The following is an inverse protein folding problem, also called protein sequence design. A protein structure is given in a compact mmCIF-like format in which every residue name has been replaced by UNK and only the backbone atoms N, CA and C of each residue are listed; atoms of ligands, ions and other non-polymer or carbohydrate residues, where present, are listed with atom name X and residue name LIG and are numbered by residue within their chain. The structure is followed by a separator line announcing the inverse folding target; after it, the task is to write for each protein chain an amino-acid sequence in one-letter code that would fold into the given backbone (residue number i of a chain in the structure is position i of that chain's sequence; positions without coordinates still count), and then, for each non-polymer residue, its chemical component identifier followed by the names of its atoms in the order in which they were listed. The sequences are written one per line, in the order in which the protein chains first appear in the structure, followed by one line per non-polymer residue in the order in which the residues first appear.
data_IF_518931919202
#
_entry.id   IF_518931919202
#
_cell.length_a   1.000
_cell.length_b   1.000
_cell.length_c   1.000
_cell.angle_alpha   90.00
_cell.angle_beta   90.00
_cell.angle_gamma   90.00
#
_symmetry.space_group_name_H-M   'P 1'
#
loop_
_entity.id
_entity.type
_entity.pdbx_description
1 polymer ?
#
# COMPACT_ATOMS: atom_id res chain seq x y z
N UNK A 1 20.96 1.97 66.17
CA UNK A 1 21.40 4.00 66.20
C UNK A 1 20.79 3.65 64.19
N UNK A 2 20.97 4.33 64.06
CA UNK A 2 19.82 5.53 64.00
C UNK A 2 19.06 5.73 62.69
N UNK A 3 18.01 5.96 62.50
CA UNK A 3 16.86 6.77 61.98
C UNK A 3 17.02 6.92 60.20
N UNK A 4 15.68 6.44 60.10
CA UNK A 4 14.80 7.78 59.28
C UNK A 4 15.32 8.43 58.28
N UNK A 5 14.34 8.05 56.95
CA UNK A 5 13.83 8.50 56.14
C UNK A 5 12.81 8.59 55.63
N UNK A 6 11.65 8.80 55.43
CA UNK A 6 10.74 8.06 55.13
C UNK A 6 9.82 9.54 54.16
N UNK A 7 9.17 9.50 53.28
CA UNK A 7 8.20 9.96 52.79
C UNK A 7 8.63 11.73 52.30
N UNK A 8 7.70 11.71 51.72
CA UNK A 8 7.62 12.57 50.40
C UNK A 8 8.05 12.52 48.64
N UNK A 9 7.11 12.88 48.06
CA UNK A 9 5.85 13.80 47.42
C UNK A 9 4.47 12.94 46.95
N UNK A 10 3.43 12.43 47.44
CA UNK A 10 2.41 12.53 46.69
C UNK A 10 1.25 13.47 47.16
N UNK A 11 1.30 14.42 45.76
CA UNK A 11 0.42 15.36 45.66
C UNK A 11 0.75 15.99 44.65
N UNK A 12 -0.25 15.93 43.56
CA UNK A 12 -0.50 16.90 42.14
C UNK A 12 -2.03 16.53 41.67
N UNK A 13 -3.29 17.02 42.25
CA UNK A 13 -4.36 17.05 42.04
C UNK A 13 -4.88 17.83 40.76
N UNK A 14 -5.52 17.24 40.26
CA UNK A 14 -6.74 17.88 39.57
C UNK A 14 -6.89 19.47 39.11
N UNK A 15 -6.59 19.72 38.11
CA UNK A 15 -7.54 20.53 36.91
C UNK A 15 -7.31 20.28 35.71
N UNK A 16 -8.40 20.37 34.42
CA UNK A 16 -9.32 21.27 34.92
C UNK A 16 -10.45 20.39 33.85
N UNK A 17 -11.62 20.89 34.64
CA UNK A 17 -13.14 20.21 34.15
C UNK A 17 -14.24 21.46 33.75
N UNK A 18 -13.82 21.84 32.58
CA UNK A 18 -14.59 23.29 31.92
C UNK A 18 -14.57 24.14 31.25
N UNK A 19 -15.91 24.32 29.95
CA UNK A 19 -15.84 24.94 29.01
C UNK A 19 -16.35 24.23 27.49
N UNK A 20 -17.73 23.88 27.92
CA UNK A 20 -18.94 24.56 28.34
C UNK A 20 -19.10 25.30 26.95
N UNK A 21 -20.18 25.05 26.11
CA UNK A 21 -20.61 25.56 25.21
C UNK A 21 -20.60 26.67 23.88
N UNK A 22 -21.83 26.57 23.57
CA UNK A 22 -22.03 27.38 21.76
C UNK A 22 -20.90 27.12 20.66
N UNK A 23 -21.31 26.52 19.99
CA UNK A 23 -22.55 27.25 18.66
C UNK A 23 -23.55 26.25 18.32
N UNK A 24 -24.85 26.18 18.35
CA UNK A 24 -25.64 26.14 17.57
C UNK A 24 -26.60 27.31 17.01
N UNK A 25 -26.93 27.33 15.92
CA UNK A 25 -27.24 28.20 15.02
C UNK A 25 -26.56 28.55 14.05
N UNK A 26 -27.04 29.09 12.91
CA UNK A 26 -26.97 28.62 11.08
C UNK A 26 -26.66 28.29 10.48
N UNK A 27 -27.01 27.93 9.65
CA UNK A 27 -28.39 28.38 9.03
C UNK A 27 -29.61 27.30 8.01
N UNK A 28 -30.52 27.30 8.40
CA UNK A 28 -31.94 27.02 7.33
C UNK A 28 -32.32 28.02 6.49
N UNK A 29 -31.44 27.53 5.24
CA UNK A 29 -31.38 28.49 4.10
C UNK A 29 -31.07 27.91 2.64
N UNK A 30 -31.66 27.13 2.31
CA UNK A 30 -31.54 26.06 0.79
C UNK A 30 -32.84 24.82 0.95
N UNK A 31 -34.06 25.71 1.13
CA UNK A 31 -34.65 25.19 0.66
C UNK A 31 -35.54 26.15 -0.49
N UNK A 32 -36.25 25.63 -1.58
CA UNK A 32 -36.33 26.34 -2.76
C UNK A 32 -35.53 26.71 -4.24
N UNK A 33 -35.17 25.48 -4.69
CA UNK A 33 -34.90 25.70 -6.19
C UNK A 33 -35.42 24.51 -6.96
N UNK A 34 -36.34 23.61 -6.67
CA UNK A 34 -37.05 22.78 -7.23
C UNK A 34 -38.59 23.33 -7.50
N UNK A 35 -38.17 23.96 -8.88
CA UNK A 35 -39.66 24.81 -9.15
C UNK A 35 -39.40 25.26 -10.52
N UNK A 36 -38.42 25.05 -11.29
CA UNK A 36 -38.89 25.87 -12.83
C UNK A 36 -37.66 24.95 -13.72
N UNK A 37 -38.39 23.81 -14.12
CA UNK A 37 -37.84 23.09 -15.57
C UNK A 37 -38.47 22.61 -15.93
N UNK A 38 -39.94 22.50 -16.33
CA UNK A 38 -41.26 22.34 -16.86
C UNK A 38 -41.96 22.47 -17.86
N UNK A 39 -41.84 23.49 -18.52
CA UNK A 39 -42.26 25.20 -19.56
C UNK A 39 -41.60 25.16 -20.65
N UNK A 40 -40.56 24.36 -21.24
CA UNK A 40 -39.85 25.22 -22.94
C UNK A 40 -39.84 23.50 -23.90
N UNK A 41 -40.57 22.41 -23.26
CA UNK A 41 -40.50 21.13 -24.22
C UNK A 41 -42.06 21.44 -25.17
N UNK A 42 -42.63 22.23 -25.50
CA UNK A 42 -43.90 22.48 -26.13
C UNK A 42 -43.89 23.09 -27.62
N UNK A 43 -42.65 23.95 -27.82
CA UNK A 43 -43.14 24.26 -29.47
C UNK A 43 -42.03 23.89 -30.48
N UNK A 44 -41.72 22.85 -30.77
CA UNK A 44 -41.38 22.54 -31.44
C UNK A 44 -41.81 21.78 -33.13
N UNK A 45 -42.49 22.46 -34.14
CA UNK A 45 -43.51 22.15 -35.38
C UNK A 45 -42.46 20.76 -36.13
N UNK A 46 -43.03 19.67 -36.19
CA UNK A 46 -42.13 18.58 -36.66
C UNK A 46 -41.92 19.29 -38.08
N UNK A 47 -40.28 18.59 -38.26
CA UNK A 47 -39.80 18.99 -39.51
C UNK A 47 -40.39 17.40 -40.27
N UNK A 48 -40.99 17.47 -41.33
CA UNK A 48 -41.23 16.71 -42.61
C UNK A 48 -39.71 15.61 -42.38
N UNK A 49 -40.11 14.47 -42.28
CA UNK A 49 -39.81 12.90 -42.14
C UNK A 49 -38.90 13.34 -43.73
N UNK A 50 -37.11 13.01 -43.00
CA UNK A 50 -36.44 13.33 -44.95
C UNK A 50 -37.32 11.56 -45.07
N UNK A 51 -37.09 11.13 -46.50
CA UNK A 51 -37.72 9.70 -46.99
C UNK A 51 -36.18 8.60 -46.74
N UNK A 52 -36.29 7.57 -46.31
CA UNK A 52 -35.45 6.75 -45.45
C UNK A 52 -34.12 6.67 -46.35
N UNK A 53 -32.88 7.22 -46.84
CA UNK A 53 -31.84 6.34 -47.16
C UNK A 53 -31.77 5.25 -47.03
N UNK A 54 -31.46 4.67 -47.90
CA UNK A 54 -31.25 2.77 -47.89
C UNK A 54 -30.11 2.33 -46.50
N UNK A 55 -30.35 1.83 -45.44
CA UNK A 55 -29.24 1.59 -45.05
C UNK A 55 -27.87 1.15 -46.03
N UNK A 56 -27.15 2.10 -46.02
CA UNK A 56 -25.72 1.40 -46.62
C UNK A 56 -25.33 0.72 -45.71
N UNK A 57 -25.03 -0.74 -46.00
CA UNK A 57 -24.22 -1.52 -45.29
C UNK A 57 -23.26 -1.43 -44.42
N UNK A 58 -22.71 -1.07 -43.05
CA UNK A 58 -22.11 -0.62 -42.14
C UNK A 58 -20.71 -1.29 -42.61
N UNK A 59 -19.70 -0.61 -43.25
CA UNK A 59 -18.17 -1.29 -43.65
C UNK A 59 -17.92 -2.00 -42.45
N UNK A 60 -17.79 -3.09 -42.48
CA UNK A 60 -17.93 -4.05 -40.71
C UNK A 60 -16.04 -3.13 -40.18
N UNK A 61 -16.41 -2.32 -39.30
CA UNK A 61 -15.52 -1.58 -38.34
C UNK A 61 -14.38 -2.80 -37.85
N UNK A 62 -13.32 -2.80 -38.21
CA UNK A 62 -12.41 -3.83 -37.83
C UNK A 62 -12.17 -3.72 -36.60
N UNK A 63 -12.10 -5.17 -36.03
CA UNK A 63 -12.41 -5.15 -34.29
C UNK A 63 -11.28 -4.58 -34.02
N UNK A 64 -11.46 -3.83 -32.70
CA UNK A 64 -10.74 -3.05 -32.09
C UNK A 64 -9.49 -3.96 -31.35
N UNK A 65 -8.48 -3.26 -32.08
CA UNK A 65 -7.07 -3.95 -31.62
C UNK A 65 -6.68 -4.68 -30.26
N UNK A 66 -6.16 -5.84 -30.11
CA UNK A 66 -6.07 -6.38 -29.07
C UNK A 66 -5.45 -5.46 -28.09
N UNK A 67 -5.66 -5.48 -26.91
CA UNK A 67 -4.54 -4.31 -25.77
C UNK A 67 -3.11 -5.03 -26.24
N UNK A 68 -2.23 -4.53 -25.68
CA UNK A 68 -0.90 -4.36 -26.38
C UNK A 68 -0.46 -5.53 -24.65
N UNK A 69 0.20 -6.71 -25.19
CA UNK A 69 0.39 -7.42 -23.96
C UNK A 69 1.41 -6.79 -23.04
N UNK A 70 0.82 -6.86 -21.90
CA UNK A 70 1.49 -5.64 -20.57
C UNK A 70 2.72 -6.64 -20.41
N UNK A 71 3.69 -5.71 -20.56
CA UNK A 71 5.39 -6.47 -20.15
C UNK A 71 5.43 -5.95 -18.70
N UNK A 72 5.20 -7.05 -18.16
CA UNK A 72 5.40 -7.58 -16.99
C UNK A 72 5.36 -6.71 -15.85
N UNK A 73 3.68 -6.82 -15.25
CA UNK A 73 3.60 -5.91 -13.86
C UNK A 73 2.35 -6.67 -14.13
N UNK A 74 1.55 -6.43 -12.44
CA UNK A 74 0.41 -6.94 -11.86
C UNK A 74 -0.83 -5.13 -12.62
N UNK A 75 -0.89 -5.44 -13.84
CA UNK A 75 -2.18 -4.23 -14.05
C UNK A 75 -3.39 -4.14 -13.49
N UNK A 76 -3.95 -3.93 -12.46
CA UNK A 76 -5.35 -3.48 -12.33
C UNK A 76 -5.79 -2.75 -12.36
N UNK A 77 -7.15 -3.01 -13.44
CA UNK A 77 -7.70 -1.92 -14.44
C UNK A 77 -9.54 -2.38 -14.24
N UNK A 78 -9.98 -1.52 -13.58
CA UNK A 78 -11.62 -1.10 -13.25
C UNK A 78 -12.34 -0.27 -13.92
N UNK A 79 -13.27 -0.71 -14.81
CA UNK A 79 -14.43 0.39 -15.97
C UNK A 79 -14.91 0.56 -14.73
N UNK A 80 -15.36 2.13 -14.85
CA UNK A 80 -16.54 2.65 -14.41
C UNK A 80 -17.14 3.29 -14.98
N UNK A 81 -17.09 3.70 -16.00
CA UNK A 81 -18.18 4.81 -16.78
C UNK A 81 -19.26 5.56 -16.00
N UNK A 82 -18.76 6.64 -15.50
CA UNK A 82 -19.17 7.65 -14.50
C UNK A 82 -19.10 8.89 -14.99
N UNK A 83 -19.91 9.42 -14.82
CA UNK A 83 -19.90 11.27 -14.76
C UNK A 83 -20.36 11.75 -13.80
N UNK A 84 -19.13 12.38 -13.20
CA UNK A 84 -18.69 12.99 -12.01
C UNK A 84 -18.86 14.79 -11.91
N UNK A 85 -19.26 15.61 -11.56
CA UNK A 85 -19.57 17.08 -11.23
C UNK A 85 -18.61 17.47 -9.92
N UNK A 86 -18.08 18.73 -9.67
CA UNK A 86 -17.86 18.96 -8.98
C UNK A 86 -16.28 18.57 -8.37
N UNK A 87 -16.27 18.50 -7.23
CA UNK A 87 -15.30 17.87 -6.50
C UNK A 87 -15.36 16.91 -6.02
N UNK A 88 -14.73 15.73 -6.41
CA UNK A 88 -14.80 14.01 -6.14
C UNK A 88 -13.38 13.61 -5.80
N UNK A 89 -14.05 12.33 -5.03
CA UNK A 89 -12.63 11.86 -4.00
C UNK A 89 -12.86 9.81 -4.30
N UNK A 90 -12.15 9.68 -5.84
CA UNK A 90 -12.18 8.04 -5.85
C UNK A 90 -11.44 7.22 -4.73
N UNK A 91 -11.96 6.55 -4.68
CA UNK A 91 -10.84 5.52 -3.46
C UNK A 91 -10.57 4.48 -4.06
N UNK A 92 -9.52 4.61 -4.51
CA UNK A 92 -8.93 3.69 -5.30
C UNK A 92 -8.74 2.15 -4.80
N UNK A 93 -8.18 1.97 -3.89
CA UNK A 93 -8.19 1.16 -3.11
C UNK A 93 -9.22 -0.18 -2.74
N UNK A 94 -10.98 0.68 -2.47
CA UNK A 94 -11.42 -0.01 -2.54
C UNK A 94 -12.42 -0.46 -4.21
N UNK A 95 -12.20 0.41 -5.01
CA UNK A 95 -12.48 0.59 -6.39
C UNK A 95 -12.03 -0.95 -7.54
N UNK A 96 -10.46 -0.62 -6.91
CA UNK A 96 -9.89 -1.99 -7.79
C UNK A 96 -9.43 -3.27 -6.60
N UNK A 97 -10.51 -3.21 -5.43
CA UNK A 97 -9.78 -4.48 -4.60
C UNK A 97 -8.73 -4.43 -4.34
N UNK A 98 -7.75 -3.21 -3.76
CA UNK A 98 -6.42 -4.19 -3.12
C UNK A 98 -6.45 -4.34 -1.45
N UNK A 99 -6.79 -5.60 -1.62
CA UNK A 99 -7.13 -5.94 -0.37
C UNK A 99 -5.57 -6.60 0.16
N UNK A 100 -5.75 -7.04 1.33
CA UNK A 100 -4.73 -7.55 1.96
C UNK A 100 -4.06 -8.87 1.39
N UNK A 101 -4.42 -9.33 0.01
CA UNK A 101 -3.85 -9.94 -1.01
C UNK A 101 -2.68 -9.39 -1.62
N UNK A 102 -3.05 -7.79 -2.13
CA UNK A 102 -1.83 -6.96 -2.57
C UNK A 102 -1.05 -6.27 -1.61
N UNK A 103 -1.10 -6.32 -0.17
CA UNK A 103 -0.41 -5.94 0.25
C UNK A 103 1.27 -6.11 0.89
N UNK A 104 2.21 -5.44 0.55
CA UNK A 104 3.81 -5.39 0.49
C UNK A 104 4.02 -5.28 -1.11
N UNK A 105 3.08 -5.33 -1.56
CA UNK A 105 3.18 -4.95 -3.51
C UNK A 105 3.39 -3.28 -3.52
N UNK A 106 4.73 -2.72 -4.15
CA UNK A 106 5.18 -1.52 -4.73
C UNK A 106 3.85 -1.38 -6.06
N UNK A 107 3.25 0.50 -5.45
CA UNK A 107 2.72 0.55 -6.52
C UNK A 107 3.73 1.54 -7.96
N UNK A 108 3.52 1.49 -8.73
CA UNK A 108 4.63 2.01 -9.86
C UNK A 108 3.94 3.43 -10.05
N UNK A 109 2.31 3.30 -10.65
CA UNK A 109 1.83 4.52 -11.07
C UNK A 109 -0.09 4.24 -10.80
N UNK A 110 -0.87 5.15 -10.87
CA UNK A 110 -2.01 5.28 -10.93
C UNK A 110 -2.34 5.77 -12.56
N UNK A 111 -3.55 5.00 -12.97
CA UNK A 111 -3.87 5.58 -14.27
C UNK A 111 -5.24 6.28 -13.94
N UNK A 112 -5.54 7.43 -14.69
CA UNK A 112 -7.11 7.77 -14.68
C UNK A 112 -7.19 7.68 -16.15
N UNK A 113 -8.50 6.80 -16.85
CA UNK A 113 -8.73 6.97 -18.24
C UNK A 113 -10.22 7.68 -17.87
N UNK A 114 -10.50 8.87 -18.92
CA UNK A 114 -11.30 10.12 -18.31
C UNK A 114 -10.80 11.01 -19.45
N UNK A 115 -12.27 11.92 -19.71
CA UNK A 115 -12.17 13.40 -20.53
C UNK A 115 -12.88 14.28 -19.50
N UNK A 116 -12.79 15.58 -19.83
CA UNK A 116 -13.65 16.62 -19.19
C UNK A 116 -14.49 17.18 -20.69
N UNK A 117 -16.16 18.01 -19.84
CA UNK A 117 -16.31 18.53 -20.82
C UNK A 117 -15.73 19.85 -21.27
N UNK A 118 -15.14 20.78 -20.98
CA UNK A 118 -14.60 22.20 -20.74
C UNK A 118 -13.18 21.33 -21.02
N UNK A 119 -12.75 20.99 -20.71
CA UNK A 119 -10.62 20.73 -20.75
C UNK A 119 -10.07 21.23 -20.39
N UNK A 120 -10.83 21.73 -18.62
CA UNK A 120 -10.09 22.59 -17.48
C UNK A 120 -10.31 21.45 -16.46
N UNK A 121 -10.70 20.26 -16.37
CA UNK A 121 -10.36 19.78 -14.94
C UNK A 121 -9.34 19.25 -14.70
N UNK A 122 -9.57 19.06 -13.14
CA UNK A 122 -8.09 18.61 -13.14
C UNK A 122 -8.23 17.72 -11.78
N UNK A 123 -6.96 16.72 -12.16
CA UNK A 123 -6.60 15.22 -11.27
C UNK A 123 -5.76 15.50 -10.47
N UNK A 124 -5.95 14.71 -9.47
CA UNK A 124 -4.63 14.59 -8.17
C UNK A 124 -4.32 13.44 -7.50
N UNK A 125 -3.04 12.78 -7.59
CA UNK A 125 -2.84 11.71 -6.13
C UNK A 125 -3.07 12.16 -5.28
N UNK A 126 -3.42 11.32 -4.57
CA UNK A 126 -3.58 11.56 -2.47
C UNK A 126 -2.98 10.47 -1.95
N UNK A 127 -1.85 9.81 -1.24
CA UNK A 127 -1.23 8.99 -0.57
C UNK A 127 -1.26 9.29 0.64
N UNK A 128 -2.31 8.82 2.20
CA UNK A 128 -2.66 8.66 3.24
C UNK A 128 -2.69 10.29 3.56
N UNK A 129 -3.37 11.05 2.61
CA UNK A 129 -3.67 12.33 3.00
C UNK A 129 -2.96 13.60 2.32
N UNK A 130 -1.98 13.04 1.75
CA UNK A 130 -0.96 13.67 1.13
C UNK A 130 -0.63 13.64 -0.53
N UNK A 131 -0.95 14.89 -1.24
CA UNK A 131 -0.82 15.19 -2.16
C UNK A 131 0.69 14.36 -2.83
N UNK A 132 0.05 13.54 -3.62
CA UNK A 132 1.64 13.08 -4.52
C UNK A 132 1.61 13.02 -6.18
N UNK A 133 2.62 14.17 -6.31
CA UNK A 133 3.69 14.14 -7.85
C UNK A 133 2.51 15.78 -8.07
N UNK A 134 2.14 15.31 -9.58
CA UNK A 134 1.83 16.68 -9.88
C UNK A 134 0.22 17.03 -10.12
N UNK A 135 -0.44 17.49 -9.84
CA UNK A 135 -1.99 17.77 -10.32
C UNK A 135 -1.81 17.67 -12.25
N UNK A 136 -2.83 16.57 -12.77
CA UNK A 136 -2.75 17.27 -14.40
C UNK A 136 -4.17 17.50 -14.91
N UNK A 137 -3.96 18.30 -15.57
CA UNK A 137 -5.26 19.39 -16.42
C UNK A 137 -5.44 17.63 -17.59
N UNK A 138 -6.82 17.63 -17.12
CA UNK A 138 -7.43 16.47 -17.77
C UNK A 138 -8.30 17.23 -19.25
N UNK A 139 -8.24 16.22 -20.14
CA UNK A 139 -8.60 17.16 -21.63
C UNK A 139 -10.05 17.38 -21.81
N UNK A 140 -10.50 17.37 -22.99
CA UNK A 140 -11.96 17.20 -23.94
C UNK A 140 -11.73 15.65 -24.45
N UNK A 141 -10.87 14.98 -24.39
CA UNK A 141 -10.91 13.89 -25.37
C UNK A 141 -10.26 12.76 -24.17
N UNK A 142 -11.33 12.08 -24.01
CA UNK A 142 -10.58 10.52 -23.77
C UNK A 142 -9.57 9.99 -23.67
N UNK A 143 -8.72 10.64 -23.12
CA UNK A 143 -7.00 9.68 -22.62
C UNK A 143 -6.43 8.76 -21.21
N UNK A 144 -5.56 8.18 -21.17
CA UNK A 144 -4.88 7.66 -20.30
C UNK A 144 -4.16 8.94 -19.23
N UNK A 145 -3.77 9.37 -18.15
CA UNK A 145 -3.48 10.17 -17.47
C UNK A 145 -2.57 9.33 -16.35
N UNK A 146 -1.21 9.23 -16.06
CA UNK A 146 -0.67 8.65 -15.35
C UNK A 146 0.29 9.18 -14.57
N UNK A 147 -0.73 8.89 -12.95
CA UNK A 147 0.14 9.72 -11.56
C UNK A 147 1.14 8.67 -10.79
N UNK A 148 2.75 9.09 -11.67
CA UNK A 148 3.70 8.21 -10.89
C UNK A 148 3.59 8.31 -9.30
N UNK A 149 3.99 6.95 -8.56
CA UNK A 149 4.38 7.22 -6.83
C UNK A 149 5.43 7.28 -6.93
N UNK A 150 5.79 7.73 -5.43
CA UNK A 150 7.71 7.96 -5.42
C UNK A 150 8.06 6.47 -5.03
N UNK A 151 9.50 6.15 -5.71
CA UNK A 151 9.92 4.46 -5.49
C UNK A 151 9.80 4.49 -3.44
N UNK A 152 10.29 5.05 -2.60
CA UNK A 152 10.74 4.75 -1.58
C UNK A 152 9.67 5.15 -0.61
N UNK A 153 8.27 5.03 -1.44
CA UNK A 153 6.75 4.98 -0.62
C UNK A 153 5.95 4.78 -1.06
N UNK A 154 5.86 3.45 -1.69
CA UNK A 154 4.89 2.57 -2.46
C UNK A 154 4.65 1.33 -2.36
N UNK A 155 4.60 1.03 -0.66
CA UNK A 155 4.27 -0.24 -1.11
C UNK A 155 2.98 -0.45 -0.18
N UNK A 156 1.79 -1.18 -1.00
CA UNK A 156 0.40 -0.99 -0.27
C UNK A 156 0.17 -1.54 1.29
N UNK A 157 -0.55 -1.18 2.34
CA UNK A 157 -0.49 -1.47 3.39
C UNK A 157 0.87 -1.99 4.51
N UNK A 158 1.78 -1.07 3.98
CA UNK A 158 3.13 -0.81 4.69
C UNK A 158 3.09 0.75 4.52
N UNK A 159 3.36 1.37 3.56
CA UNK A 159 3.80 3.13 3.11
C UNK A 159 2.51 3.52 2.50
N UNK A 160 1.47 2.82 2.13
CA UNK A 160 -0.04 3.12 1.45
C UNK A 160 -1.10 2.79 2.37
N UNK A 161 -1.40 3.17 2.77
CA UNK A 161 -2.82 2.67 3.82
C UNK A 161 -3.59 3.52 2.96
N UNK A 162 -4.09 5.03 2.93
CA UNK A 162 -4.93 5.10 1.56
C UNK A 162 -4.40 5.61 0.39
N UNK A 163 -5.26 5.55 -0.93
CA UNK A 163 -4.84 5.26 -2.20
C UNK A 163 -6.25 5.92 -2.89
N UNK A 164 -6.13 7.49 -3.48
CA UNK A 164 -7.13 8.04 -3.75
C UNK A 164 -7.20 9.20 -4.49
N UNK A 165 -7.86 9.43 -5.65
CA UNK A 165 -7.67 10.26 -7.00
C UNK A 165 -8.46 11.43 -6.60
N UNK A 166 -8.05 13.10 -6.37
CA UNK A 166 -9.14 13.87 -6.05
C UNK A 166 -9.21 14.33 -7.64
N UNK A 167 -10.78 14.59 -8.03
CA UNK A 167 -11.05 15.14 -9.12
C UNK A 167 -11.63 16.40 -8.61
N UNK A 168 -11.44 17.60 -9.62
CA UNK A 168 -11.97 18.58 -9.93
C UNK A 168 -12.67 19.33 -11.48
N UNK A 169 -14.20 19.15 -11.44
CA UNK A 169 -14.72 19.37 -12.84
C UNK A 169 -15.60 18.94 -13.26
N UNK A 170 -15.87 18.47 -14.10
CA UNK A 170 -17.08 17.58 -15.33
C UNK A 170 -16.12 16.63 -15.79
N UNK A 171 -16.04 15.54 -15.33
CA UNK A 171 -15.72 14.59 -15.76
C UNK A 171 -16.48 13.31 -15.97
N UNK A 172 -16.46 13.13 -17.42
CA UNK A 172 -16.82 11.38 -17.71
C UNK A 172 -15.22 10.28 -17.59
N UNK A 173 -15.35 9.47 -16.16
CA UNK A 173 -14.25 8.58 -16.00
C UNK A 173 -14.62 7.15 -16.96
N UNK A 174 -13.77 6.78 -17.68
CA UNK A 174 -14.14 5.30 -18.81
C UNK A 174 -13.53 4.13 -17.27
N UNK A 175 -12.73 4.81 -16.78
CA UNK A 175 -12.09 3.74 -15.60
C UNK A 175 -10.76 3.93 -15.01
N UNK A 176 -10.53 3.05 -13.90
CA UNK A 176 -9.03 3.68 -13.16
C UNK A 176 -8.04 2.29 -12.69
N UNK A 177 -7.03 2.61 -13.08
CA UNK A 177 -6.24 1.24 -12.63
C UNK A 177 -4.72 1.54 -11.73
N UNK A 178 -4.41 0.80 -11.63
CA UNK A 178 -2.86 1.00 -10.68
C UNK A 178 -1.73 -0.39 -11.42
N UNK A 179 -0.48 -0.04 -11.60
CA UNK A 179 0.19 -0.74 -12.28
C UNK A 179 1.06 -1.01 -10.61
N UNK A 180 1.14 -2.30 -10.14
CA UNK A 180 1.43 -2.64 -9.07
C UNK A 180 2.98 -3.23 -9.85
N UNK A 181 3.72 -3.02 -9.42
CA UNK A 181 4.97 -3.07 -9.95
C UNK A 181 5.15 -4.64 -9.62
N UNK A 182 6.08 -5.38 -10.35
CA UNK A 182 6.37 -6.85 -10.37
C UNK A 182 6.22 -6.82 -8.96
N UNK A 183 5.80 -7.92 -8.45
CA UNK A 183 6.19 -8.49 -7.02
C UNK A 183 7.86 -9.10 -7.73
N UNK A 184 8.74 -8.08 -7.64
CA UNK A 184 10.36 -8.46 -7.23
C UNK A 184 10.27 -10.06 -6.30
N UNK A 185 9.98 -10.89 -7.36
CA UNK A 185 9.29 -11.98 -6.73
C UNK A 185 10.95 -12.02 -6.17
N UNK A 186 10.88 -12.14 -4.69
CA UNK A 186 12.30 -12.82 -3.91
C UNK A 186 13.60 -12.28 -3.95
N UNK A 187 13.41 -11.25 -4.23
CA UNK A 187 15.08 -10.53 -3.71
C UNK A 187 14.42 -9.33 -2.84
N UNK A 188 14.34 -9.78 -1.54
CA UNK A 188 13.60 -8.54 -0.65
C UNK A 188 13.57 -9.92 0.98
N UNK A 189 13.45 -8.58 1.68
CA UNK A 189 13.59 -9.14 3.31
C UNK A 189 11.83 -9.84 3.24
N UNK A 190 11.82 -11.19 3.73
CA UNK A 190 10.88 -11.67 4.52
C UNK A 190 11.14 -11.78 5.86
N UNK A 191 10.04 -11.68 6.80
CA UNK A 191 10.23 -11.84 8.52
C UNK A 191 9.11 -12.63 8.79
N UNK A 192 9.63 -13.54 9.73
CA UNK A 192 8.80 -14.35 10.19
C UNK A 192 7.95 -13.98 11.92
N UNK A 193 7.37 -14.00 12.45
CA UNK A 193 7.19 -13.51 13.79
C UNK A 193 7.40 -15.09 14.68
N UNK A 194 7.86 -14.92 15.77
CA UNK A 194 8.06 -16.07 16.27
C UNK A 194 7.63 -16.25 18.25
N UNK A 195 7.40 -14.59 18.58
CA UNK A 195 7.40 -14.29 20.03
C UNK A 195 7.75 -15.83 20.62
N UNK A 196 9.16 -16.35 20.74
CA UNK A 196 8.86 -17.97 21.27
C UNK A 196 10.51 -17.62 22.17
N UNK A 197 10.46 -18.44 23.38
CA UNK A 197 11.22 -18.47 24.59
C UNK A 197 12.31 -19.68 23.70
N UNK A 198 13.98 -19.89 23.54
CA UNK A 198 14.44 -20.81 23.73
C UNK A 198 15.55 -20.96 24.78
N UNK A 199 15.96 -21.77 25.25
CA UNK A 199 17.23 -21.93 26.03
C UNK A 199 18.49 -23.29 26.10
N UNK A 200 19.14 -23.11 26.87
CA UNK A 200 20.25 -23.65 26.56
C UNK A 200 21.14 -23.81 25.24
N UNK A 201 20.92 -24.90 24.46
CA UNK A 201 21.46 -24.95 22.84
C UNK A 201 20.17 -25.04 22.02
N UNK A 202 19.75 -24.20 21.40
CA UNK A 202 19.23 -24.49 20.65
C UNK A 202 19.31 -24.08 19.05
N UNK A 203 18.20 -24.55 18.17
CA UNK A 203 18.19 -24.20 16.74
C UNK A 203 16.88 -23.90 16.28
N UNK A 204 17.10 -22.51 15.44
CA UNK A 204 15.43 -22.41 15.07
C UNK A 204 16.34 -22.60 13.06
N UNK A 205 15.35 -23.64 12.89
CA UNK A 205 15.30 -24.18 10.98
C UNK A 205 14.78 -23.08 10.11
N UNK A 206 15.63 -22.10 9.57
CA UNK A 206 15.08 -21.28 8.90
C UNK A 206 14.53 -21.77 7.74
N UNK A 207 14.56 -23.09 6.94
CA UNK A 207 13.92 -23.85 5.95
C UNK A 207 12.56 -23.72 6.40
N UNK A 208 12.20 -24.39 7.57
CA UNK A 208 11.44 -24.72 8.17
C UNK A 208 10.14 -23.69 8.19
N UNK A 209 10.79 -22.45 8.60
CA UNK A 209 10.20 -21.24 8.89
C UNK A 209 9.36 -20.43 7.92
N UNK A 210 10.35 -20.38 6.99
CA UNK A 210 10.07 -19.77 5.64
C UNK A 210 10.08 -21.30 4.15
N UNK A 211 9.02 -21.89 4.64
CA UNK A 211 8.38 -22.53 3.64
C UNK A 211 7.88 -22.07 2.20
N UNK A 212 8.47 -23.07 1.31
CA UNK A 212 8.31 -22.46 -0.20
C UNK A 212 9.39 -21.24 -0.74
N UNK A 213 10.36 -21.28 0.04
CA UNK A 213 11.78 -19.96 0.06
C UNK A 213 12.54 -21.03 -0.08
N UNK A 214 12.75 -22.28 -0.23
CA UNK A 214 14.41 -23.17 0.22
C UNK A 214 15.16 -22.83 -0.68
N UNK A 215 14.94 -22.51 -1.95
CA UNK A 215 15.64 -22.32 -3.44
C UNK A 215 16.03 -20.97 -3.29
N UNK A 216 15.74 -20.18 -2.70
CA UNK A 216 16.21 -18.47 -2.77
C UNK A 216 17.52 -19.12 -2.00
N UNK A 217 18.41 -17.54 -2.53
CA UNK A 217 19.54 -17.76 -1.84
C UNK A 217 19.31 -16.64 -0.39
N UNK A 218 20.47 -16.97 0.07
CA UNK A 218 19.84 -15.85 1.52
C UNK A 218 21.36 -14.55 1.58
N UNK A 219 21.14 -13.73 1.72
CA UNK A 219 21.67 -12.89 1.46
C UNK A 219 22.29 -11.97 3.50
N UNK A 220 21.53 -11.94 4.19
CA UNK A 220 21.68 -11.89 5.69
C UNK A 220 20.40 -12.48 6.47
N UNK A 221 20.63 -12.84 7.31
CA UNK A 221 19.03 -12.85 8.61
C UNK A 221 19.71 -11.70 9.68
N UNK A 222 18.41 -11.41 9.54
CA UNK A 222 18.30 -10.51 10.61
C UNK A 222 17.02 -10.85 12.33
N UNK A 223 17.79 -11.24 13.22
CA UNK A 223 16.86 -11.65 14.60
C UNK A 223 16.64 -10.24 15.15
N UNK A 224 15.55 -10.37 16.19
CA UNK A 224 14.80 -9.53 16.98
C UNK A 224 14.72 -10.71 17.99
N UNK A 225 15.77 -10.17 18.70
CA UNK A 225 16.08 -10.87 20.47
C UNK A 225 16.14 -10.42 21.45
N UNK A 226 16.30 -10.86 22.49
CA UNK A 226 17.32 -10.43 23.84
C UNK A 226 17.33 -11.42 24.52
N UNK A 227 18.26 -11.36 25.50
CA UNK A 227 18.42 -12.83 26.15
C UNK A 227 18.60 -12.53 27.90
N UNK A 228 17.89 -12.95 28.89
CA UNK A 228 17.78 -13.07 30.05
C UNK A 228 18.92 -12.45 30.93
N UNK A 229 20.50 -13.09 30.25
CA UNK A 229 21.48 -12.35 31.39
C UNK A 229 22.77 -11.86 30.69
N UNK A 230 22.10 -11.39 29.57
CA UNK A 230 23.19 -10.13 28.51
C UNK A 230 24.33 -11.04 28.20
N UNK A 231 23.99 -12.52 27.61
CA UNK A 231 25.60 -13.13 27.72
C UNK A 231 25.09 -14.08 26.44
N UNK A 232 23.90 -14.41 25.53
CA UNK A 232 23.74 -15.35 24.75
C UNK A 232 24.63 -15.03 23.75
N UNK A 233 24.59 -16.43 22.67
CA UNK A 233 25.32 -16.08 21.49
C UNK A 233 24.42 -16.52 20.58
N UNK A 234 24.25 -15.83 19.34
CA UNK A 234 23.58 -16.16 18.00
C UNK A 234 24.47 -16.12 16.47
N UNK A 235 24.78 -16.97 16.10
CA UNK A 235 25.12 -17.18 14.69
C UNK A 235 23.76 -18.08 13.75
N UNK A 236 24.18 -17.61 12.63
CA UNK A 236 23.78 -18.43 11.36
C UNK A 236 24.70 -19.29 10.51
N UNK A 237 23.96 -20.56 10.37
CA UNK A 237 25.05 -21.45 9.64
C UNK A 237 23.84 -21.97 8.88
N UNK A 238 24.79 -22.34 8.10
CA UNK A 238 24.74 -23.11 6.29
C UNK A 238 25.34 -24.47 6.64
N UNK A 239 24.34 -25.47 6.55
CA UNK A 239 24.92 -26.65 7.18
C UNK A 239 25.32 -26.71 8.48
N UNK A 240 26.71 -27.85 8.39
CA UNK A 240 27.34 -28.17 10.05
C UNK A 240 28.80 -26.95 10.07
N UNK A 241 29.42 -26.44 8.98
CA UNK A 241 30.45 -25.86 9.14
C UNK A 241 30.71 -24.70 8.51
N UNK A 242 29.94 -24.05 7.75
CA UNK A 242 29.80 -22.96 7.17
C UNK A 242 28.67 -21.45 8.35
N UNK A 243 29.29 -21.17 9.52
CA UNK A 243 28.48 -20.33 10.13
C UNK A 243 28.95 -19.13 10.19
N UNK A 244 28.36 -17.73 10.60
CA UNK A 244 28.42 -16.71 10.28
C UNK A 244 29.42 -16.92 11.83
N UNK A 245 30.16 -15.02 12.42
CA UNK A 245 30.72 -14.87 13.52
C UNK A 245 29.69 -14.89 14.49
N UNK A 246 29.92 -15.14 15.14
CA UNK A 246 28.89 -15.47 16.91
C UNK A 246 28.91 -13.85 17.36
N UNK A 247 27.30 -13.36 17.62
CA UNK A 247 27.54 -12.07 17.41
C UNK A 247 26.91 -12.63 19.84
N UNK A 248 27.20 -11.82 20.03
CA UNK A 248 26.60 -11.68 21.96
C UNK A 248 25.41 -10.86 21.88
N UNK A 249 24.28 -11.24 22.30
CA UNK A 249 22.96 -10.80 22.24
C UNK A 249 22.59 -10.18 23.40
N UNK A 250 22.41 -8.70 23.71
CA UNK A 250 22.20 -8.06 25.01
C UNK A 250 20.78 -8.61 25.76
N UNK A 251 21.10 -7.87 26.96
CA UNK A 251 19.87 -8.25 28.01
C UNK A 251 18.19 -7.23 27.29
N UNK A 252 18.39 -6.31 26.60
CA UNK A 252 17.71 -5.46 26.19
C UNK A 252 17.22 -6.17 24.46
N UNK A 253 15.81 -5.83 24.48
CA UNK A 253 15.18 -6.09 22.51
C UNK A 253 16.63 -5.42 22.03
N UNK A 254 17.45 -6.18 21.02
CA UNK A 254 18.00 -5.60 19.66
C UNK A 254 17.39 -6.67 18.56
N UNK A 255 18.40 -5.87 17.43
CA UNK A 255 18.23 -6.35 16.24
C UNK A 255 19.63 -7.04 15.83
N UNK A 256 19.79 -8.17 15.43
CA UNK A 256 20.83 -8.44 15.23
C UNK A 256 21.19 -9.01 13.62
N UNK A 257 21.87 -8.65 12.91
CA UNK A 257 22.12 -8.78 11.36
C UNK A 257 23.57 -9.94 11.49
N UNK A 258 22.74 -10.98 10.65
CA UNK A 258 24.30 -11.91 10.49
C UNK A 258 24.30 -11.94 8.85
N UNK A 259 25.38 -11.49 8.10
CA UNK A 259 25.53 -11.30 6.72
C UNK A 259 26.29 -12.68 6.46
N UNK A 260 25.58 -12.95 5.40
CA UNK A 260 26.00 -14.47 4.95
C UNK A 260 26.93 -14.22 3.43
N UNK A 261 28.14 -15.54 3.30
CA UNK A 261 29.12 -15.23 2.19
C UNK A 261 28.83 -16.31 1.77
N UNK A 262 28.40 -16.15 0.25
CA UNK A 262 28.68 -17.71 -0.71
C UNK A 262 26.85 -18.08 -0.99
N UNK A 263 25.95 -17.11 -0.89
CA UNK A 263 24.96 -17.70 -1.52
C UNK A 263 24.09 -19.04 -1.24
N UNK A 264 23.73 -19.22 0.08
CA UNK A 264 23.33 -20.35 0.55
C UNK A 264 21.91 -20.60 0.12
N UNK A 265 21.59 -21.62 0.07
CA UNK A 265 20.07 -21.64 -0.10
C UNK A 265 19.22 -22.13 1.30
N UNK A 266 18.01 -21.47 1.60
CA UNK A 266 17.48 -21.18 2.89
C UNK A 266 17.08 -22.83 3.71
N UNK A 267 17.02 -23.62 2.59
CA UNK A 267 16.55 -25.12 3.33
C UNK A 267 17.64 -25.71 3.82
N UNK A 268 18.72 -25.64 4.16
CA UNK A 268 19.65 -26.06 4.96
C UNK A 268 20.18 -25.33 6.00
N UNK A 269 19.80 -23.99 6.22
CA UNK A 269 19.94 -22.74 7.23
C UNK A 269 19.33 -22.70 8.49
N UNK A 270 19.72 -22.29 9.46
CA UNK A 270 19.50 -22.33 10.66
C UNK A 270 20.13 -21.36 11.61
N UNK A 271 19.33 -20.73 12.72
CA UNK A 271 20.34 -19.75 13.30
C UNK A 271 20.02 -20.72 14.73
N UNK A 272 21.76 -20.79 15.27
CA UNK A 272 21.95 -21.28 16.37
C UNK A 272 22.08 -20.83 17.70
N UNK A 273 21.38 -20.82 18.52
CA UNK A 273 21.47 -20.22 20.14
C UNK A 273 22.24 -20.67 20.91
N UNK A 274 23.14 -20.15 21.58
CA UNK A 274 23.59 -20.72 22.96
C UNK A 274 23.10 -19.78 24.39
N UNK A 275 22.42 -19.82 25.20
CA UNK A 275 21.93 -19.15 26.25
C UNK A 275 20.22 -19.65 26.10
N UNK A 276 19.98 -18.07 27.11
CA UNK A 276 18.39 -17.75 27.25
C UNK A 276 17.74 -16.94 26.53
N UNK A 277 17.26 -17.17 25.74
CA UNK A 277 16.46 -16.25 24.46
C UNK A 277 15.38 -16.12 24.21
N UNK A 278 14.51 -14.98 24.50
CA UNK A 278 13.35 -14.37 24.04
C UNK A 278 13.68 -14.01 21.88
N UNK A 279 12.91 -14.61 21.19
CA UNK A 279 12.97 -14.28 19.85
C UNK A 279 11.71 -13.88 19.50
N UNK A 280 11.63 -12.28 19.14
CA UNK A 280 10.21 -11.78 18.35
C UNK A 280 9.83 -11.87 17.00
N UNK A 281 11.31 -11.86 16.23
CA UNK A 281 10.96 -12.19 14.71
C UNK A 281 12.14 -12.34 14.18
N UNK A 282 12.27 -13.05 12.80
CA UNK A 282 12.97 -13.36 12.07
C UNK A 282 13.23 -12.91 11.09
N UNK A 283 14.05 -12.32 10.14
CA UNK A 283 13.53 -11.47 8.81
C UNK A 283 14.70 -12.12 8.20
N UNK A 284 14.59 -12.49 7.29
CA UNK A 284 15.70 -12.98 6.18
C UNK A 284 15.85 -12.39 4.82
N UNK A 285 16.61 -11.51 4.85
CA UNK A 285 16.86 -10.91 3.08
C UNK A 285 17.45 -11.80 2.31
N UNK A 286 16.72 -12.06 0.78
CA UNK A 286 17.08 -12.33 -0.42
C UNK A 286 18.14 -11.61 -1.12
N UNK A 287 19.03 -12.92 -2.07
CA UNK A 287 19.97 -12.13 -2.77
C UNK A 287 18.92 -11.67 -4.10
N UNK A 288 19.06 -10.40 -5.25
CA UNK A 288 18.88 -10.30 -5.96
C UNK A 288 19.17 -11.01 -7.57
N UNK A 289 20.30 -11.66 -7.58
CA UNK A 289 20.66 -11.70 -8.79
C UNK A 289 20.37 -13.57 -9.16
N UNK A 290 19.42 -14.19 -8.81
CA UNK A 290 19.09 -15.71 -9.50
C UNK A 290 17.60 -15.60 -9.64
#
# INVERSE_FOLDING_TARGET
MTKKSSLLLAAALMASLAGTVALAAESEALQSADGMETAWEARHPGHPGHPGRPDRPNPGYPPAPPPPPSRGGDYVFQPMHQYLVGANTLALRQILNLGPEMRGRAVEYVVLRARTDAGRGVAQLEINGFRVGHAQQVDTWTRDYFFHVNPSQNRLGEDIQTLQLELQGRFTVEGVGVKLGRDHGFAGSETRVLQQRFSGNSRIDLGFLFRGREHLRVRSVTIRASTAAGHGQARVCSGFNNCSMAQTVATYMGSYTFPLFGGNSLGDMFVDLQGNFWIDSVTVDFDRRF
#
